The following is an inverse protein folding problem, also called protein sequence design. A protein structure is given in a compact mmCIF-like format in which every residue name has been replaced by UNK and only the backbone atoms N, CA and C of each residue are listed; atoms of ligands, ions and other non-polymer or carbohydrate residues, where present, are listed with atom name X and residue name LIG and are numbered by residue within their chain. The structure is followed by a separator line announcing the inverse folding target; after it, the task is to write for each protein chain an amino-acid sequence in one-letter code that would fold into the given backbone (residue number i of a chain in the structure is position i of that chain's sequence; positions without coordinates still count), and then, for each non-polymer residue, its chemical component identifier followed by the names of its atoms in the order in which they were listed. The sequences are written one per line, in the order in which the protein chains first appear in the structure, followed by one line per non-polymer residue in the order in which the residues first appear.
data_IF_775321013686
#
_entry.id   IF_775321013686
#
_cell.length_a   1.000
_cell.length_b   1.000
_cell.length_c   1.000
_cell.angle_alpha   90.00
_cell.angle_beta   90.00
_cell.angle_gamma   90.00
#
_symmetry.space_group_name_H-M   'P 1'
#
loop_
_entity.id
_entity.type
_entity.pdbx_description
1 polymer ?
#
# COMPACT_ATOMS: atom_id res chain seq x y z
N UNK A 1 13.43 17.74 11.48
CA UNK A 1 12.69 16.34 11.17
C UNK A 1 12.39 16.23 9.66
N UNK A 2 13.32 14.79 9.42
CA UNK A 2 13.64 14.74 7.65
C UNK A 2 12.56 14.27 7.03
N UNK A 3 12.09 14.94 5.54
CA UNK A 3 10.98 14.51 5.04
C UNK A 3 10.50 13.30 5.44
N UNK A 4 11.58 12.02 5.18
CA UNK A 4 11.06 10.22 5.33
C UNK A 4 10.76 10.22 6.58
N UNK A 5 11.21 10.93 8.33
CA UNK A 5 10.43 10.77 8.98
C UNK A 5 9.50 11.58 9.11
N UNK A 6 8.86 12.29 8.48
CA UNK A 6 7.54 12.86 8.34
C UNK A 6 6.80 11.95 7.93
N UNK A 7 7.35 11.33 6.59
CA UNK A 7 5.94 10.63 6.06
C UNK A 7 6.36 8.96 7.01
N UNK A 8 6.89 8.44 7.47
CA UNK A 8 6.75 7.60 8.41
C UNK A 8 5.75 7.90 9.74
N UNK A 9 5.69 9.47 10.44
CA UNK A 9 5.19 9.37 11.10
C UNK A 9 3.85 9.51 10.51
N UNK A 10 3.35 10.22 10.06
CA UNK A 10 1.65 10.12 8.90
C UNK A 10 1.48 9.12 8.30
N UNK A 11 2.32 7.54 8.16
CA UNK A 11 1.98 6.93 7.54
C UNK A 11 1.60 5.84 9.00
N UNK A 12 2.27 6.17 10.55
CA UNK A 12 1.73 5.18 11.29
C UNK A 12 0.31 5.58 12.12
N UNK A 13 0.23 7.18 11.99
CA UNK A 13 -0.77 7.93 12.21
C UNK A 13 -2.26 7.28 11.55
N UNK A 14 -2.04 7.45 10.10
CA UNK A 14 -3.01 6.72 9.20
C UNK A 14 -3.46 5.13 9.87
N UNK A 15 -2.29 4.68 10.10
CA UNK A 15 -2.79 3.13 10.43
C UNK A 15 -3.39 3.04 11.64
N UNK A 16 -2.79 4.06 12.63
CA UNK A 16 -3.80 4.09 13.96
C UNK A 16 -4.98 4.53 13.69
N UNK A 17 -5.04 5.84 12.18
CA UNK A 17 -6.86 6.33 12.93
C UNK A 17 -7.41 5.41 12.12
N UNK A 18 -7.09 4.27 11.46
CA UNK A 18 -8.00 3.52 10.29
C UNK A 18 -8.33 2.59 11.49
N UNK A 19 -7.07 2.12 12.13
CA UNK A 19 -7.77 1.09 12.97
C UNK A 19 -8.44 1.31 14.13
N UNK A 20 -8.69 2.57 14.96
CA UNK A 20 -9.08 3.33 16.09
C UNK A 20 -10.93 3.19 15.34
N UNK A 21 -10.99 3.26 14.07
CA UNK A 21 -12.02 3.49 13.41
C UNK A 21 -12.81 2.28 13.78
N UNK A 22 -12.17 1.30 13.69
CA UNK A 22 -12.88 -0.16 13.91
C UNK A 22 -13.67 -0.31 15.40
N UNK A 23 -13.17 0.28 15.86
CA UNK A 23 -13.99 0.41 17.29
C UNK A 23 -13.35 -1.01 18.68
N UNK A 24 -13.61 -0.57 19.49
CA UNK A 24 -12.85 -1.41 20.76
C UNK A 24 -12.91 -3.14 20.38
N UNK A 25 -13.59 -3.82 19.90
CA UNK A 25 -13.95 -5.33 19.56
C UNK A 25 -12.85 -5.52 18.62
N UNK A 26 -11.95 -4.98 18.00
CA UNK A 26 -11.13 -5.27 17.32
C UNK A 26 -9.42 -5.03 17.63
N UNK A 27 -9.61 -4.33 18.83
CA UNK A 27 -8.23 -3.17 19.61
C UNK A 27 -7.22 -4.09 19.35
N UNK A 28 -7.06 -5.56 19.87
CA UNK A 28 -6.32 -6.86 19.61
C UNK A 28 -5.70 -7.38 18.49
N UNK A 29 -6.30 -6.66 17.03
CA UNK A 29 -5.83 -7.09 15.81
C UNK A 29 -4.88 -6.29 15.06
N UNK A 30 -4.27 -6.80 14.51
CA UNK A 30 -3.30 -5.24 13.65
C UNK A 30 -3.56 -5.00 12.31
N UNK A 31 -5.06 -4.47 12.74
CA UNK A 31 -6.01 -4.13 11.35
C UNK A 31 -6.22 -2.97 10.73
N UNK A 32 -5.31 -2.39 11.13
CA UNK A 32 -4.72 -0.65 10.45
C UNK A 32 -3.87 -0.79 9.12
N UNK A 33 -4.67 0.41 8.43
CA UNK A 33 -3.89 0.46 6.97
C UNK A 33 -3.83 2.00 6.61
N UNK A 34 -3.44 1.96 5.61
CA UNK A 34 -3.26 3.24 4.89
C UNK A 34 -3.84 3.36 3.57
N UNK A 35 -4.94 4.94 3.35
CA UNK A 35 -5.71 4.64 2.88
C UNK A 35 -5.75 5.10 1.21
N UNK A 36 -6.50 5.17 0.16
CA UNK A 36 -6.28 5.69 -1.09
C UNK A 36 -5.98 7.17 -0.66
N UNK A 37 -6.72 7.17 -0.54
CA UNK A 37 -7.12 8.83 0.09
C UNK A 37 -4.97 9.79 0.69
N UNK A 38 -5.15 9.09 1.40
CA UNK A 38 -3.83 9.28 1.83
C UNK A 38 -2.88 9.15 1.05
N UNK A 39 -2.66 8.52 0.47
CA UNK A 39 -1.60 8.12 -0.80
C UNK A 39 -1.91 8.99 -2.15
N UNK A 40 -2.94 9.48 -1.85
CA UNK A 40 -3.48 10.17 -3.12
C UNK A 40 -2.68 11.37 -2.57
N UNK A 41 -2.61 11.81 -1.54
CA UNK A 41 -2.54 13.33 -1.14
C UNK A 41 -0.56 13.04 -1.13
N UNK A 42 -0.16 12.49 -0.54
CA UNK A 42 1.09 11.86 -0.03
C UNK A 42 1.89 12.34 -2.25
N UNK A 43 1.28 11.26 -2.82
CA UNK A 43 1.88 10.98 -4.09
C UNK A 43 1.48 12.30 -4.94
N UNK A 44 0.35 13.07 -4.70
CA UNK A 44 -0.10 14.23 -5.63
C UNK A 44 0.82 15.29 -6.21
N UNK A 45 0.83 15.47 -7.65
CA UNK A 45 1.88 16.71 -8.18
C UNK A 45 1.38 17.91 -7.49
N UNK A 46 0.13 18.36 -7.08
CA UNK A 46 -0.65 19.21 -6.97
C UNK A 46 -0.10 19.65 -5.00
N UNK A 47 0.53 18.81 -4.07
CA UNK A 47 0.72 19.61 -3.02
C UNK A 47 2.35 19.71 -3.04
N UNK A 48 2.52 20.39 -2.08
CA UNK A 48 4.00 20.35 -1.58
C UNK A 48 4.87 19.44 -1.69
N UNK A 49 6.02 19.77 -2.43
CA UNK A 49 7.21 18.93 -3.01
C UNK A 49 7.96 17.88 -2.30
N UNK A 50 6.85 17.53 -1.24
CA UNK A 50 7.91 16.47 -0.02
C UNK A 50 8.43 15.25 -0.53
N UNK A 51 7.53 15.07 -1.47
CA UNK A 51 8.06 13.87 -2.29
C UNK A 51 9.43 13.90 -2.52
N UNK A 52 9.68 14.78 -4.06
CA UNK A 52 10.75 15.19 -4.36
C UNK A 52 12.13 15.30 -3.68
N UNK A 53 11.47 16.15 -2.12
CA UNK A 53 12.18 16.67 -0.98
C UNK A 53 12.70 15.08 -0.17
N UNK A 54 11.97 14.11 -0.15
CA UNK A 54 12.13 12.81 0.62
C UNK A 54 13.16 12.09 -0.64
N UNK A 55 12.81 12.25 -1.89
CA UNK A 55 13.83 11.61 -2.82
C UNK A 55 15.12 11.75 -3.08
N UNK A 56 15.27 12.88 -2.61
CA UNK A 56 16.94 13.56 -2.86
C UNK A 56 17.29 13.48 -1.61
N UNK A 57 16.81 13.62 -0.09
CA UNK A 57 17.28 12.69 0.81
C UNK A 57 17.91 11.41 0.42
N UNK A 58 16.99 10.70 -0.06
CA UNK A 58 17.07 9.24 0.05
C UNK A 58 18.69 9.01 -1.01
N UNK A 59 18.45 10.19 -1.81
CA UNK A 59 20.00 9.99 -2.68
C UNK A 59 21.06 10.72 -1.83
N UNK A 60 20.75 11.46 -1.12
CA UNK A 60 22.12 11.77 -0.19
C UNK A 60 22.47 10.91 0.58
N UNK A 61 21.60 10.08 0.60
CA UNK A 61 21.70 9.11 1.99
C UNK A 61 22.66 7.81 1.31
N UNK A 62 22.74 7.60 0.17
CA UNK A 62 23.53 6.76 -0.51
C UNK A 62 25.01 7.57 -1.12
N UNK A 63 25.14 8.49 -0.86
CA UNK A 63 26.22 9.35 -0.93
C UNK A 63 26.49 9.35 -2.80
N UNK A 64 24.77 9.33 -3.58
CA UNK A 64 24.64 9.44 -4.95
C UNK A 64 24.66 10.89 -5.73
N UNK A 65 24.89 12.18 -4.50
CA UNK A 65 24.41 13.36 -5.22
C UNK A 65 25.74 14.01 -6.60
N UNK A 66 27.19 13.53 -6.40
CA UNK A 66 27.84 13.58 -7.46
C UNK A 66 26.87 13.61 -8.78
N UNK A 67 26.28 12.04 -8.61
CA UNK A 67 25.78 11.34 -9.85
C UNK A 67 24.78 11.93 -10.29
N UNK A 68 24.01 12.19 -9.31
CA UNK A 68 22.51 12.62 -9.98
C UNK A 68 22.38 14.30 -10.35
N UNK A 69 21.80 14.37 -11.17
CA UNK A 69 21.29 15.96 -11.73
C UNK A 69 20.00 15.73 -11.35
N UNK A 70 19.15 17.11 -11.72
CA UNK A 70 18.41 17.69 -11.69
C UNK A 70 17.03 16.90 -12.10
N UNK A 71 17.58 16.87 -13.43
CA UNK A 71 16.79 15.91 -14.53
C UNK A 71 16.34 14.09 -14.02
N UNK A 72 17.53 13.85 -13.27
CA UNK A 72 17.61 12.74 -12.93
C UNK A 72 16.43 12.31 -11.42
N UNK A 73 16.80 13.18 -10.86
CA UNK A 73 15.60 13.29 -9.80
C UNK A 73 13.96 13.28 -10.23
N UNK A 74 13.83 14.61 -11.40
CA UNK A 74 12.27 14.46 -12.00
C UNK A 74 12.30 12.79 -12.49
N UNK A 75 12.89 12.52 -13.27
CA UNK A 75 12.51 10.73 -13.71
C UNK A 75 12.71 10.35 -12.75
N UNK A 76 13.06 10.05 -11.39
CA UNK A 76 12.81 9.28 -10.48
C UNK A 76 11.74 9.47 -9.50
N UNK A 77 11.29 10.97 -9.39
CA UNK A 77 10.18 10.91 -9.03
C UNK A 77 8.80 10.82 -9.52
N UNK A 78 8.94 10.85 -11.11
CA UNK A 78 8.10 10.49 -12.39
C UNK A 78 7.42 8.74 -12.03
N UNK A 79 8.83 8.38 -11.84
CA UNK A 79 8.77 6.80 -11.93
C UNK A 79 8.42 6.02 -10.72
N UNK A 80 8.35 6.72 -9.34
CA UNK A 80 7.64 6.46 -8.09
C UNK A 80 6.39 6.82 -8.63
N UNK A 81 5.76 7.60 -8.80
CA UNK A 81 4.80 8.36 -8.60
C UNK A 81 3.68 7.38 -9.83
N UNK A 82 4.42 7.30 -11.06
CA UNK A 82 3.43 6.46 -11.97
C UNK A 82 3.32 4.93 -11.36
N UNK A 83 4.68 4.44 -11.00
CA UNK A 83 5.01 2.92 -11.59
C UNK A 83 5.42 2.08 -10.03
N UNK A 84 5.96 2.90 -9.43
CA UNK A 84 6.31 2.18 -8.19
C UNK A 84 5.76 2.89 -6.73
N UNK A 85 4.68 3.28 -6.42
CA UNK A 85 3.88 3.98 -5.22
C UNK A 85 3.78 3.23 -4.23
N UNK A 86 3.65 2.00 -4.03
CA UNK A 86 2.69 0.92 -3.24
C UNK A 86 4.28 0.47 -2.88
N UNK A 87 5.45 0.50 -3.61
CA UNK A 87 6.76 -0.13 -3.37
C UNK A 87 7.60 1.04 -2.27
N UNK A 88 7.41 2.15 -3.03
CA UNK A 88 8.15 3.50 -2.04
C UNK A 88 7.04 3.77 -0.62
N UNK A 89 5.82 3.63 -0.71
CA UNK A 89 5.53 3.37 0.56
C UNK A 89 5.99 2.62 1.59
N UNK A 90 6.04 1.48 1.23
CA UNK A 90 6.40 0.09 2.17
C UNK A 90 7.77 0.51 2.86
N UNK A 91 8.32 1.06 1.80
CA UNK A 91 10.00 1.80 1.86
C UNK A 91 10.17 2.09 3.10
N UNK A 92 9.16 3.11 2.86
CA UNK A 92 9.31 4.83 3.95
C UNK A 92 9.11 3.74 5.10
N UNK A 93 7.72 3.06 5.30
CA UNK A 93 7.17 2.75 6.58
C UNK A 93 7.81 1.69 7.08
N UNK A 94 9.08 1.05 6.36
CA UNK A 94 10.05 0.15 7.02
C UNK A 94 11.25 1.01 7.45
N UNK A 95 11.49 2.16 6.81
CA UNK A 95 12.65 2.65 6.85
C UNK A 95 13.70 2.07 6.03
N UNK A 96 13.63 2.23 5.18
CA UNK A 96 14.32 1.46 3.43
C UNK A 96 14.21 2.78 2.60
N UNK A 97 13.92 3.46 2.52
CA UNK A 97 13.17 4.30 1.11
C UNK A 97 14.27 4.70 0.42
N UNK A 98 15.18 4.67 0.70
CA UNK A 98 16.73 4.86 0.14
C UNK A 98 17.16 3.99 -0.87
N UNK A 99 16.49 2.82 -0.64
CA UNK A 99 16.66 1.60 -1.75
C UNK A 99 15.93 1.87 -2.74
N UNK A 100 15.07 2.88 -2.90
CA UNK A 100 14.16 3.02 -4.17
C UNK A 100 15.21 3.34 -5.50
N UNK A 101 16.05 4.12 -5.37
CA UNK A 101 17.14 4.77 -6.53
C UNK A 101 18.01 3.38 -6.83
N UNK A 102 18.31 2.20 -6.49
CA UNK A 102 18.67 1.32 -6.75
C UNK A 102 17.86 0.39 -7.67
N UNK A 103 16.31 0.14 -6.89
CA UNK A 103 15.44 -0.64 -7.47
C UNK A 103 14.88 0.11 -8.80
N UNK A 104 14.92 1.14 -8.89
CA UNK A 104 14.26 1.60 -10.16
C UNK A 104 15.25 1.89 -10.77
N UNK A 105 16.64 1.64 -10.87
CA UNK A 105 18.11 1.56 -11.71
C UNK A 105 18.11 0.47 -12.35
N UNK A 106 17.52 -0.74 -11.40
CA UNK A 106 17.90 -2.22 -11.34
C UNK A 106 17.53 -2.77 -13.23
N UNK A 107 18.37 -3.55 -13.79
CA UNK A 107 17.57 -3.78 -14.90
C UNK A 107 17.26 -5.18 -15.23
N UNK A 108 16.22 -5.71 -15.28
CA UNK A 108 14.78 -4.95 -15.14
C UNK A 108 14.47 -4.20 -13.86
N UNK A 109 14.06 -2.77 -14.26
CA UNK A 109 13.35 -1.95 -13.03
C UNK A 109 12.85 -2.69 -11.87
N UNK A 110 12.83 -2.81 -11.18
CA UNK A 110 11.99 -3.55 -9.93
C UNK A 110 10.81 -2.21 -9.44
N UNK A 111 9.54 -2.54 -9.59
CA UNK A 111 8.46 -1.45 -9.72
C UNK A 111 7.63 -2.06 -9.12
N UNK A 112 6.18 -1.68 -8.59
CA UNK A 112 4.99 -2.60 -8.04
C UNK A 112 4.29 -3.62 -9.23
N UNK A 113 5.04 -3.97 -10.13
CA UNK A 113 5.42 -5.11 -10.95
C UNK A 113 5.63 -6.32 -9.83
N UNK A 114 6.40 -6.17 -8.97
CA UNK A 114 6.28 -6.85 -8.19
C UNK A 114 5.34 -7.31 -7.42
N UNK A 115 4.37 -6.80 -7.35
CA UNK A 115 3.25 -7.22 -6.84
C UNK A 115 2.10 -8.16 -7.48
N UNK A 116 3.16 -8.36 -9.06
CA UNK A 116 1.77 -9.13 -9.43
C UNK A 116 2.47 -10.55 -9.46
N UNK A 117 1.75 -11.51 -8.58
CA UNK A 117 1.83 -12.37 -8.17
C UNK A 117 1.87 -13.38 -9.41
N UNK A 118 2.69 -14.46 -9.01
CA UNK A 118 3.01 -15.34 -10.36
C UNK A 118 1.94 -15.70 -11.15
N UNK A 119 1.83 -16.44 -12.33
CA UNK A 119 0.76 -16.49 -13.87
C UNK A 119 -0.65 -16.77 -13.50
N UNK A 120 -0.81 -17.65 -12.13
CA UNK A 120 -2.31 -18.18 -11.64
C UNK A 120 -2.90 -17.43 -10.30
N UNK A 121 -2.13 -16.27 -9.86
CA UNK A 121 -2.14 -15.47 -8.46
C UNK A 121 -3.31 -14.25 -8.83
N UNK A 122 -4.39 -14.57 -8.30
CA UNK A 122 -5.58 -13.14 -8.18
C UNK A 122 -4.82 -11.92 -7.65
N UNK A 123 -4.30 -12.67 -6.48
CA UNK A 123 -3.85 -11.40 -5.57
C UNK A 123 -2.53 -10.37 -6.06
N UNK A 124 -2.42 -9.44 -5.64
CA UNK A 124 -2.01 -8.03 -6.08
C UNK A 124 -0.57 -8.16 -4.26
N UNK A 125 0.20 -9.21 -4.41
CA UNK A 125 1.30 -9.44 -3.32
C UNK A 125 2.30 -9.88 -3.54
N UNK A 126 3.36 -9.72 -2.98
CA UNK A 126 5.16 -10.60 -2.90
C UNK A 126 4.92 -11.59 -1.76
N UNK A 127 5.90 -12.62 -1.83
CA UNK A 127 5.33 -14.03 -1.16
C UNK A 127 6.84 -12.68 -0.36
N UNK A 128 7.29 -13.33 0.68
CA UNK A 128 8.30 -13.63 1.86
C UNK A 128 9.49 -14.43 1.31
N UNK A 129 9.28 -15.74 0.46
CA UNK A 129 9.95 -16.42 -0.26
C UNK A 129 10.79 -15.42 -1.65
N UNK A 130 9.68 -14.74 -2.43
CA UNK A 130 10.44 -13.90 -3.54
C UNK A 130 11.24 -13.13 -3.24
N UNK A 131 10.63 -11.99 -1.72
CA UNK A 131 11.46 -11.11 -1.36
C UNK A 131 13.07 -11.85 -1.21
N UNK A 132 12.80 -12.88 -0.62
CA UNK A 132 14.35 -13.35 -0.03
C UNK A 132 15.11 -13.68 -0.98
N UNK A 133 14.49 -13.91 -2.02
CA UNK A 133 15.22 -14.23 -3.33
C UNK A 133 15.79 -13.43 -4.11
N UNK A 134 15.68 -12.15 -3.53
CA UNK A 134 16.37 -10.87 -4.32
C UNK A 134 16.42 -9.97 -4.05
N UNK A 135 17.71 -9.81 -4.22
CA UNK A 135 18.77 -9.50 -3.73
C UNK A 135 18.93 -8.10 -2.74
N UNK A 136 18.30 -6.80 -3.33
CA UNK A 136 18.06 -6.06 -3.04
C UNK A 136 16.93 -5.94 -1.78
N UNK A 137 16.30 -6.62 -1.82
CA UNK A 137 15.41 -6.45 -0.64
C UNK A 137 15.50 -7.46 0.34
N UNK A 138 16.35 -9.07 0.13
CA UNK A 138 16.71 -9.90 0.66
C UNK A 138 17.07 -10.09 2.48
N UNK A 139 17.27 -8.80 2.88
CA UNK A 139 17.38 -8.57 4.05
C UNK A 139 16.16 -7.71 4.62
N UNK A 140 15.37 -7.13 3.87
CA UNK A 140 14.26 -6.60 4.47
C UNK A 140 13.23 -7.29 4.79
N UNK A 141 12.83 -8.51 4.14
CA UNK A 141 12.17 -9.69 3.68
C UNK A 141 10.55 -9.48 4.16
N UNK A 142 11.00 -10.09 5.53
CA UNK A 142 10.15 -9.94 6.58
C UNK A 142 9.38 -8.66 6.63
N UNK A 143 10.02 -7.46 7.20
CA UNK A 143 9.56 -6.53 7.11
C UNK A 143 8.59 -5.99 6.00
N UNK A 144 8.94 -5.98 5.15
CA UNK A 144 8.63 -5.90 4.06
C UNK A 144 7.23 -6.58 3.70
N UNK A 145 7.21 -7.92 3.74
CA UNK A 145 6.16 -9.02 3.69
C UNK A 145 5.42 -8.22 4.72
N UNK A 146 5.47 -8.30 5.89
CA UNK A 146 4.51 -7.50 6.75
C UNK A 146 4.13 -6.14 6.53
N UNK A 147 4.52 -5.30 5.90
CA UNK A 147 4.57 -3.64 5.33
C UNK A 147 3.47 -3.89 4.29
N UNK A 148 3.50 -4.74 3.71
CA UNK A 148 3.03 -4.83 2.49
C UNK A 148 1.06 -4.40 2.25
N UNK A 149 1.13 -5.69 3.54
CA UNK A 149 -0.55 -5.66 4.19
C UNK A 149 -1.51 -4.77 4.42
N UNK A 150 -0.46 -3.78 4.64
CA UNK A 150 -1.12 -2.07 5.43
C UNK A 150 -1.24 -1.31 3.71
N UNK A 151 -1.06 -1.65 3.09
CA UNK A 151 -1.14 -0.86 2.00
C UNK A 151 -2.08 -1.17 0.99
N UNK A 152 -2.88 -0.64 0.58
CA UNK A 152 -4.36 -1.12 -0.44
C UNK A 152 -3.22 -2.00 -1.94
N UNK A 153 -3.87 -3.13 -1.99
CA UNK A 153 -3.56 -3.72 -3.16
C UNK A 153 -4.81 -2.91 -4.29
N UNK A 154 -3.98 -2.87 -5.57
CA UNK A 154 -4.66 -2.02 -6.80
C UNK A 154 -6.05 -2.43 -6.65
N UNK A 155 -7.16 -2.12 -6.41
CA UNK A 155 -8.70 -2.52 -5.96
C UNK A 155 -9.26 -2.31 -7.31
N UNK A 156 -9.05 -3.23 -8.60
CA UNK A 156 -9.19 -3.49 -9.50
C UNK A 156 -11.17 -4.17 -9.33
N UNK A 157 -12.31 -3.42 -9.93
CA UNK A 157 -13.62 -4.05 -9.48
C UNK A 157 -13.88 -5.35 -10.19
N UNK A 158 -12.99 -5.31 -11.18
CA UNK A 158 -13.14 -6.66 -12.51
C UNK A 158 -13.14 -8.49 -11.60
N UNK A 159 -12.52 -8.11 -10.13
CA UNK A 159 -11.89 -9.42 -9.40
C UNK A 159 -12.37 -9.50 -8.20
N UNK A 160 -12.66 -10.62 -7.59
CA UNK A 160 -13.08 -10.83 -6.74
C UNK A 160 -12.02 -11.23 -5.70
N UNK A 161 -11.08 -11.04 -5.03
CA UNK A 161 -9.98 -11.67 -4.28
C UNK A 161 -10.48 -12.65 -3.28
N UNK A 162 -9.82 -13.42 -2.84
CA UNK A 162 -10.04 -14.29 -1.62
C UNK A 162 -8.48 -14.33 -0.90
N UNK A 163 -8.63 -13.54 0.14
CA UNK A 163 -7.32 -13.22 1.21
C UNK A 163 -7.56 -13.78 2.30
N UNK A 164 -6.60 -14.78 2.71
CA UNK A 164 -6.53 -14.75 4.30
C UNK A 164 -6.73 -14.40 5.18
N UNK A 165 -7.64 -14.29 6.14
CA UNK A 165 -8.86 -13.36 6.85
C UNK A 165 -7.40 -12.81 8.27
N UNK A 166 -6.34 -13.10 8.44
CA UNK A 166 -5.23 -12.49 9.13
C UNK A 166 -4.53 -11.98 8.33
N UNK A 167 -4.60 -11.67 7.11
CA UNK A 167 -3.34 -11.22 6.07
C UNK A 167 -4.80 -9.80 5.53
N UNK A 168 -5.83 -9.96 5.29
CA UNK A 168 -6.54 -9.19 4.80
C UNK A 168 -7.28 -8.04 5.43
N UNK A 169 -7.15 -6.51 4.85
CA UNK A 169 -6.82 -5.37 5.70
C UNK A 169 -7.99 -4.59 4.75
N UNK A 170 -9.20 -4.87 5.04
CA UNK A 170 -10.72 -4.41 4.25
C UNK A 170 -10.73 -2.87 5.08
N UNK A 171 -10.71 -1.51 3.94
CA UNK A 171 -10.36 -0.59 4.43
C UNK A 171 -11.46 0.17 5.31
N UNK A 172 -12.45 -0.40 6.18
CA UNK A 172 -13.44 0.10 6.88
C UNK A 172 -13.32 1.49 7.29
N UNK A 173 -14.28 2.32 7.16
CA UNK A 173 -14.20 3.96 8.19
C UNK A 173 -14.80 3.50 9.29
N UNK A 174 -15.61 2.57 9.98
CA UNK A 174 -15.95 2.12 10.88
C UNK A 174 -16.58 0.96 11.33
N UNK A 175 -16.93 0.78 12.93
CA UNK A 175 -17.11 -0.61 13.11
C UNK A 175 -18.24 -1.24 12.17
N UNK A 176 -17.72 -2.64 11.80
CA UNK A 176 -19.28 -3.22 10.97
C UNK A 176 -20.80 -2.76 11.90
N UNK A 177 -21.60 -2.95 11.56
CA UNK A 177 -22.72 -3.05 12.14
C UNK A 177 -23.44 -4.37 11.79
N UNK A 178 -23.38 -5.24 13.21
CA UNK A 178 -24.21 -6.58 12.63
C UNK A 178 -26.15 -6.22 11.84
N UNK A 179 -26.17 -6.88 11.27
CA UNK A 179 -27.13 -6.68 10.04
C UNK A 179 -28.26 -8.45 10.43
N UNK A 180 -27.44 -9.43 10.38
CA UNK A 180 -28.53 -10.56 9.99
C UNK A 180 -27.48 -11.61 10.33
N UNK A 181 -28.20 -12.79 10.60
CA UNK A 181 -27.84 -14.27 10.13
C UNK A 181 -28.33 -15.15 9.29
N UNK A 182 -27.12 -15.80 8.50
CA UNK A 182 -27.29 -16.82 7.38
C UNK A 182 -27.37 -18.26 7.94
N UNK A 183 -27.61 -19.42 7.34
CA UNK A 183 -27.72 -20.21 7.70
C UNK A 183 -26.33 -21.15 8.32
N UNK A 184 -25.23 -20.25 7.82
CA UNK A 184 -23.39 -20.76 7.90
C UNK A 184 -23.04 -19.23 8.45
N UNK A 185 -23.34 -18.16 9.16
CA UNK A 185 -22.49 -17.11 9.65
C UNK A 185 -23.41 -16.15 9.88
N UNK A 186 -22.38 -14.90 10.26
CA UNK A 186 -23.47 -13.46 10.24
C UNK A 186 -22.95 -12.44 9.18
N UNK A 187 -24.23 -11.89 9.03
CA UNK A 187 -23.94 -10.92 7.89
C UNK A 187 -23.93 -9.69 9.09
N UNK A 188 -22.80 -8.59 8.18
CA UNK A 188 -22.18 -7.46 8.88
C UNK A 188 -22.27 -6.24 7.81
N UNK A 189 -23.17 -5.28 8.48
CA UNK A 189 -22.99 -3.62 7.21
C UNK A 189 -22.06 -3.16 7.87
N UNK A 190 -20.39 -2.98 6.88
CA UNK A 190 -19.59 -2.08 7.00
C UNK A 190 -19.75 -1.04 5.97
N UNK A 191 -19.10 0.15 6.08
CA UNK A 191 -18.73 1.34 5.49
C UNK A 191 -17.33 1.42 5.20
N UNK A 192 -16.96 1.29 3.72
CA UNK A 192 -16.04 1.33 2.88
C UNK A 192 -15.41 2.68 3.07
N UNK A 193 -13.65 3.28 3.42
CA UNK A 193 -13.11 4.35 3.01
C UNK A 193 -13.31 4.62 1.77
N UNK A 194 -13.56 5.78 1.40
CA UNK A 194 -13.99 6.83 -0.22
C UNK A 194 -12.46 6.11 -1.10
N UNK A 195 -12.75 5.79 -1.94
CA UNK A 195 -11.96 5.42 -3.16
C UNK A 195 -11.23 4.36 -2.89
N UNK A 196 -11.94 3.25 -2.05
CA UNK A 196 -11.25 2.11 -1.93
C UNK A 196 -11.76 0.97 -2.97
N UNK A 197 -13.03 1.26 -3.17
CA UNK A 197 -13.84 0.26 -3.97
C UNK A 197 -14.24 1.49 -5.04
N UNK A 198 -13.96 0.71 -6.30
CA UNK A 198 -14.46 1.87 -7.36
C UNK A 198 -15.89 1.68 -7.60
N UNK A 199 -16.40 2.06 -7.21
CA UNK A 199 -18.32 2.07 -7.63
C UNK A 199 -18.30 2.10 -9.28
N UNK A 200 -18.52 1.26 -9.64
CA UNK A 200 -18.36 1.45 -11.16
C UNK A 200 -19.83 1.26 -11.24
N UNK A 201 -21.03 2.63 -11.46
CA UNK A 201 -22.71 2.67 -11.70
C UNK A 201 -23.22 2.03 -12.71
N UNK A 202 -21.82 1.47 -13.60
CA UNK A 202 -22.39 0.44 -14.69
C UNK A 202 -22.38 -1.26 -14.30
N UNK A 203 -22.37 -1.48 -13.19
CA UNK A 203 -22.64 -2.88 -12.75
C UNK A 203 -23.74 -2.73 -11.94
N UNK A 204 -25.19 -3.74 -12.35
CA UNK A 204 -26.30 -3.85 -11.62
C UNK A 204 -26.00 -4.42 -10.37
N UNK A 205 -25.78 -4.20 -9.44
CA UNK A 205 -26.15 -4.83 -8.06
C UNK A 205 -27.63 -5.96 -8.62
N UNK A 206 -27.15 -6.99 -8.84
CA UNK A 206 -28.07 -8.35 -9.12
C UNK A 206 -27.75 -9.04 -7.83
N UNK A 207 -28.75 -8.55 -7.23
CA UNK A 207 -29.20 -9.57 -5.97
C UNK A 207 -29.77 -10.81 -6.96
N UNK A 208 -28.88 -12.00 -6.72
CA UNK A 208 -29.88 -12.80 -7.12
C UNK A 208 -30.54 -13.48 -5.65
N UNK A 209 -31.78 -13.83 -5.42
CA UNK A 209 -32.04 -14.61 -4.18
C UNK A 209 -30.94 -15.81 -4.28
N UNK A 210 -30.53 -16.09 -3.63
CA UNK A 210 -30.26 -17.62 -3.14
C UNK A 210 -31.97 -18.19 -3.07
N UNK A 211 -31.79 -19.43 -4.08
CA UNK A 211 -33.31 -20.16 -3.64
C UNK A 211 -32.37 -21.24 -3.37
#
# INVERSE_FOLDING_TARGET
MSSNDYFRQRFEEEVRTTRDALGPNFDGLDLGYVSIGFLNKVFNSKSPNRLRESLEEDVKKLNMEDVFNLEDIERLESTVRMRAPKLYSILLMINHSHRIVRLVKHDPPIDDSIFNAALKSKLSYCSEERLIEEPLLCDIAANFYKAQWRIPPRFNPGAHESFPCTLFRFPFVGAPAYKDNGSWGVVYRAKIADCHLTSDPSVPVRARPFY
#
